data_IF_851032870631
#
_entry.id   IF_851032870631
#
_cell.length_a   1.000
_cell.length_b   1.000
_cell.length_c   1.000
_cell.angle_alpha   90.00
_cell.angle_beta   90.00
_cell.angle_gamma   90.00
#
_symmetry.space_group_name_H-M   'P 1'
#
loop_
_entity.id
_entity.type
_entity.pdbx_description
1 polymer ?
#
# COMPACT_ATOMS: atom_id res chain seq x y z
N UNK A 1 -14.86 -16.23 6.07
CA UNK A 1 -13.57 -16.47 4.91
C UNK A 1 -12.27 -17.32 5.87
N UNK A 2 -11.13 -17.10 5.54
CA UNK A 2 -10.28 -18.29 6.20
C UNK A 2 -10.14 -17.19 7.06
N UNK A 3 -10.05 -17.42 8.87
CA UNK A 3 -9.66 -16.66 10.16
C UNK A 3 -8.66 -17.49 10.70
N UNK A 4 -7.11 -17.00 10.94
CA UNK A 4 -6.27 -17.64 11.98
C UNK A 4 -6.31 -16.38 13.01
N UNK A 5 -6.15 -16.51 14.17
CA UNK A 5 -5.86 -16.04 15.37
C UNK A 5 -5.25 -16.37 16.47
N UNK A 6 -4.72 -15.83 17.87
CA UNK A 6 -4.33 -16.52 18.76
C UNK A 6 -2.39 -17.46 19.02
N UNK A 7 -1.75 -16.93 17.73
CA UNK A 7 -0.51 -17.12 17.29
C UNK A 7 -0.70 -18.76 16.51
N UNK A 8 -1.85 -19.16 15.85
CA UNK A 8 -2.13 -19.99 15.24
C UNK A 8 -1.57 -20.19 13.79
N UNK A 9 -1.03 -21.60 13.35
CA UNK A 9 -0.79 -21.50 12.08
C UNK A 9 -1.80 -21.95 11.01
N UNK A 10 -1.99 -21.29 10.14
CA UNK A 10 -2.89 -21.79 8.72
C UNK A 10 -2.21 -22.07 8.01
N UNK A 11 -2.58 -23.58 7.51
CA UNK A 11 -2.17 -23.86 6.13
C UNK A 11 -3.39 -23.72 5.03
N UNK A 12 -3.77 -23.34 3.85
CA UNK A 12 -4.33 -23.63 2.83
C UNK A 12 -4.17 -23.77 1.32
N UNK A 13 -4.60 -25.08 0.59
CA UNK A 13 -4.34 -25.13 -0.44
C UNK A 13 -5.27 -25.40 -1.42
N UNK A 14 -5.45 -24.44 -2.63
CA UNK A 14 -6.50 -24.64 -3.55
C UNK A 14 -7.77 -24.37 -3.48
N UNK A 15 -8.18 -23.65 -2.10
CA UNK A 15 -9.41 -23.13 -1.86
C UNK A 15 -10.02 -22.27 -2.58
N UNK A 16 -11.40 -22.62 -2.27
CA UNK A 16 -12.41 -21.33 -3.18
C UNK A 16 -12.97 -20.92 -1.87
N UNK A 17 -12.80 -19.46 -1.33
CA UNK A 17 -13.59 -18.52 -0.97
C UNK A 17 -14.52 -17.66 -1.46
N UNK A 18 -15.73 -17.41 -0.92
CA UNK A 18 -16.79 -16.25 -1.23
C UNK A 18 -16.98 -15.77 -0.41
N UNK A 19 -16.97 -14.06 -0.16
CA UNK A 19 -17.96 -13.92 1.13
C UNK A 19 -18.68 -12.27 0.93
N UNK A 20 -19.85 -12.13 1.04
CA UNK A 20 -20.64 -11.09 0.44
C UNK A 20 -21.10 -10.10 1.92
N UNK A 21 -20.66 -10.99 2.68
CA UNK A 21 -21.37 -9.62 3.93
C UNK A 21 -19.80 -8.78 4.38
N UNK A 22 -20.73 -7.52 4.56
CA UNK A 22 -19.63 -6.55 5.65
C UNK A 22 -18.35 -7.04 6.62
N UNK A 23 -17.68 -6.23 6.49
CA UNK A 23 -16.42 -6.68 7.25
C UNK A 23 -16.06 -8.31 7.45
N UNK A 24 -16.12 -8.52 6.26
CA UNK A 24 -16.12 -10.61 5.62
C UNK A 24 -15.02 -10.49 4.92
N UNK A 25 -13.87 -10.06 5.50
CA UNK A 25 -12.39 -10.61 4.53
C UNK A 25 -12.37 -12.06 3.90
N UNK A 26 -11.87 -12.63 2.79
CA UNK A 26 -11.91 -13.32 2.27
C UNK A 26 -10.72 -14.07 3.04
N UNK A 27 -9.37 -14.06 3.38
CA UNK A 27 -8.33 -14.33 4.28
C UNK A 27 -8.35 -12.81 5.33
N UNK A 28 -8.25 -13.76 6.45
CA UNK A 28 -8.20 -12.81 7.62
C UNK A 28 -7.37 -13.31 9.03
N UNK A 29 -6.76 -12.27 9.76
CA UNK A 29 -6.78 -12.51 10.80
C UNK A 29 -6.95 -11.73 11.89
N UNK A 30 -6.44 -12.01 13.15
CA UNK A 30 -7.24 -11.48 14.19
C UNK A 30 -6.34 -10.97 15.60
N UNK A 31 -6.96 -10.26 16.86
CA UNK A 31 -6.04 -10.72 17.62
C UNK A 31 -5.20 -11.63 18.31
N UNK A 32 -4.05 -11.50 18.33
CA UNK A 32 -2.66 -12.29 18.94
C UNK A 32 -2.31 -13.08 17.77
N UNK A 33 -2.46 -12.28 16.31
CA UNK A 33 -1.86 -12.53 15.12
C UNK A 33 -1.23 -14.51 14.51
N UNK A 34 -0.74 -14.93 14.13
CA UNK A 34 0.08 -16.09 13.68
C UNK A 34 0.41 -15.96 12.44
N UNK A 35 0.76 -17.16 12.22
CA UNK A 35 0.78 -17.46 10.38
C UNK A 35 0.11 -18.05 9.57
N UNK A 36 -0.16 -17.04 8.13
CA UNK A 36 -1.00 -17.88 7.28
C UNK A 36 -0.42 -18.23 6.04
N UNK A 37 -0.12 -19.56 5.94
CA UNK A 37 0.14 -19.91 4.37
C UNK A 37 -0.62 -20.21 3.33
N UNK A 38 -0.78 -19.95 2.20
CA UNK A 38 -2.01 -19.74 1.39
C UNK A 38 -1.77 -20.51 -0.01
N UNK A 39 -1.47 -21.57 -0.77
CA UNK A 39 -0.99 -21.96 -2.01
C UNK A 39 -2.44 -22.13 -3.24
N UNK A 40 -2.26 -21.58 -4.01
CA UNK A 40 -3.67 -21.17 -5.37
C UNK A 40 -4.82 -20.96 -4.24
N UNK A 41 -5.59 -20.86 -5.58
CA UNK A 41 -7.02 -21.06 -4.55
C UNK A 41 -7.60 -19.65 -5.36
N UNK A 42 -8.66 -18.90 -4.85
CA UNK A 42 -9.49 -17.93 -5.32
C UNK A 42 -10.17 -17.11 -4.12
N UNK A 43 -9.95 -16.26 -3.41
CA UNK A 43 -10.69 -15.35 -2.50
C UNK A 43 -11.45 -14.02 -2.99
N UNK A 44 -12.71 -14.32 -2.90
CA UNK A 44 -13.79 -13.31 -3.45
C UNK A 44 -14.40 -12.41 -2.42
N UNK A 45 -14.25 -11.60 -2.37
CA UNK A 45 -14.99 -10.53 -1.15
C UNK A 45 -16.49 -9.58 -2.43
N UNK A 46 -17.02 -9.06 -1.62
CA UNK A 46 -18.07 -8.52 -2.49
C UNK A 46 -18.48 -7.63 -1.22
N UNK A 47 -18.66 -7.55 0.06
CA UNK A 47 -18.92 -6.85 1.27
C UNK A 47 -18.15 -5.42 1.14
N UNK A 48 -18.49 -4.46 2.10
CA UNK A 48 -17.68 -3.20 2.51
C UNK A 48 -16.74 -3.79 3.60
N UNK A 49 -16.02 -2.48 3.22
CA UNK A 49 -14.72 -3.49 4.39
C UNK A 49 -14.14 -4.44 4.62
N UNK A 50 -14.69 -5.07 3.59
CA UNK A 50 -14.15 -6.35 3.31
C UNK A 50 -12.98 -6.75 2.09
N UNK A 51 -11.32 -6.51 2.61
CA UNK A 51 -10.43 -6.88 1.96
C UNK A 51 -10.69 -8.11 1.60
N UNK A 52 -10.00 -8.71 -0.09
CA UNK A 52 -9.24 -9.50 -0.22
C UNK A 52 -8.29 -10.51 0.91
N UNK A 53 -7.43 -9.72 1.66
CA UNK A 53 -6.66 -10.09 2.82
C UNK A 53 -6.41 -8.86 3.65
N UNK A 54 -6.90 -9.20 5.00
CA UNK A 54 -6.67 -8.68 6.36
C UNK A 54 -5.53 -9.21 6.87
N UNK A 55 -4.59 -8.42 6.95
CA UNK A 55 -3.27 -8.97 8.00
C UNK A 55 -3.11 -7.87 9.42
N UNK A 56 -3.33 -9.16 10.55
CA UNK A 56 -2.86 -8.71 11.71
C UNK A 56 -1.78 -9.84 11.94
N UNK A 57 -1.15 -10.50 11.15
CA UNK A 57 -0.53 -12.05 11.19
C UNK A 57 0.78 -11.70 10.44
N UNK A 58 1.69 -12.86 9.82
CA UNK A 58 2.42 -12.99 9.13
C UNK A 58 1.64 -14.23 7.82
N UNK A 59 1.13 -13.29 6.57
CA UNK A 59 0.52 -14.02 5.39
C UNK A 59 1.24 -13.90 4.24
N UNK A 60 1.37 -15.41 3.80
CA UNK A 60 2.58 -15.53 2.79
C UNK A 60 1.29 -16.30 1.85
N UNK A 61 1.12 -15.58 0.04
CA UNK A 61 0.43 -16.13 -0.40
C UNK A 61 0.94 -16.52 -2.07
N UNK A 62 0.88 -17.61 -2.37
CA UNK A 62 1.19 -18.04 -3.45
C UNK A 62 0.44 -18.37 -4.69
N UNK A 63 0.40 -17.98 -5.86
CA UNK A 63 0.06 -18.38 -6.90
C UNK A 63 -2.06 -18.02 -6.84
N UNK A 64 -2.10 -17.33 -5.95
CA UNK A 64 -4.06 -17.28 -5.84
C UNK A 64 -4.66 -16.04 -6.78
N UNK A 65 -6.23 -16.40 -6.76
CA UNK A 65 -7.03 -14.68 -7.09
C UNK A 65 -7.29 -14.08 -6.38
N UNK A 66 -7.24 -13.46 -5.71
CA UNK A 66 -7.94 -12.16 -5.16
C UNK A 66 -7.99 -10.67 -5.24
N UNK A 67 -9.38 -11.13 -5.05
CA UNK A 67 -10.62 -10.33 -5.62
C UNK A 67 -11.33 -9.27 -4.54
N UNK A 68 -11.45 -8.19 -4.76
CA UNK A 68 -12.56 -7.09 -3.69
C UNK A 68 -13.27 -6.12 -4.31
N UNK A 69 -13.91 -6.82 -4.76
CA UNK A 69 -15.14 -5.58 -5.64
C UNK A 69 -15.46 -4.44 -5.22
N UNK A 70 -15.80 -4.30 -3.86
CA UNK A 70 -16.39 -3.32 -3.15
C UNK A 70 -15.06 -2.61 -1.75
N UNK A 71 -13.98 -2.77 -1.86
CA UNK A 71 -13.09 -2.78 -0.94
C UNK A 71 -11.78 -3.33 -1.12
N UNK A 72 -10.74 -2.74 -0.38
CA UNK A 72 -9.02 -2.71 -0.65
C UNK A 72 -9.00 -4.55 -0.93
N UNK A 73 -7.54 -4.53 -1.89
CA UNK A 73 -7.15 -5.99 -2.05
C UNK A 73 -6.73 -6.51 -0.65
N UNK A 74 -6.06 -5.55 -0.56
CA UNK A 74 -4.90 -5.84 1.02
C UNK A 74 -5.26 -4.59 1.88
N UNK A 75 -5.53 -5.02 3.23
CA UNK A 75 -4.78 -4.09 4.08
C UNK A 75 -4.04 -4.59 5.23
N UNK A 76 -2.65 -4.24 5.66
CA UNK A 76 -1.98 -4.52 6.78
C UNK A 76 -2.23 -3.72 8.15
N UNK A 77 -2.39 -4.05 9.28
CA UNK A 77 -2.29 -3.62 10.27
C UNK A 77 -1.57 -3.61 11.31
N UNK A 78 -0.36 -2.45 11.97
CA UNK A 78 0.76 -2.70 12.69
C UNK A 78 2.22 -3.47 12.15
N UNK A 79 2.62 -4.41 13.17
CA UNK A 79 4.00 -5.11 12.52
C UNK A 79 3.82 -5.83 12.21
N UNK A 80 2.85 -6.36 11.11
CA UNK A 80 2.13 -7.38 10.41
C UNK A 80 3.27 -7.44 9.06
N UNK A 81 2.44 -8.36 8.24
CA UNK A 81 2.99 -8.87 6.81
C UNK A 81 2.57 -9.46 6.01
N UNK A 82 2.09 -9.12 4.53
CA UNK A 82 1.55 -9.61 3.57
C UNK A 82 3.09 -10.10 2.50
N UNK A 83 3.30 -10.87 2.25
CA UNK A 83 4.01 -11.59 1.30
C UNK A 83 3.17 -11.95 0.03
N UNK A 84 3.43 -12.08 -1.54
CA UNK A 84 2.64 -12.49 -2.33
C UNK A 84 3.37 -12.86 -3.67
N UNK A 85 3.45 -13.98 -4.19
CA UNK A 85 4.37 -14.48 -4.88
C UNK A 85 3.26 -15.22 -6.08
N UNK A 86 2.99 -14.84 -7.50
CA UNK A 86 2.31 -14.81 -8.84
C UNK A 86 0.97 -15.08 -8.28
N UNK A 87 0.62 -13.83 -7.67
CA UNK A 87 -0.50 -13.88 -7.24
C UNK A 87 -1.08 -12.61 -8.42
N UNK A 88 -2.07 -13.10 -8.20
CA UNK A 88 -2.93 -11.62 -9.72
C UNK A 88 -4.11 -10.82 -7.94
N UNK A 89 -4.32 -9.91 -7.97
CA UNK A 89 -4.99 -9.02 -7.40
C UNK A 89 -5.68 -7.76 -7.91
N UNK A 90 -6.77 -7.39 -6.95
CA UNK A 90 -8.00 -6.38 -7.35
C UNK A 90 -8.35 -5.99 -6.26
N UNK A 91 -8.39 -4.59 -6.27
CA UNK A 91 -9.20 -4.01 -5.20
C UNK A 91 -10.02 -2.84 -6.12
N UNK A 92 -11.30 -2.61 -5.86
CA UNK A 92 -12.22 -2.01 -6.43
C UNK A 92 -12.91 -1.13 -4.76
N UNK A 93 -11.94 -0.36 -4.02
CA UNK A 93 -12.82 0.22 -2.83
C UNK A 93 -13.63 1.47 -3.29
N UNK A 94 -14.98 1.41 -2.68
CA UNK A 94 -15.76 2.76 -2.51
C UNK A 94 -15.46 3.74 -1.77
N UNK A 95 -15.74 5.03 -2.47
CA UNK A 95 -15.60 6.63 -1.46
C UNK A 95 -16.71 6.19 -0.52
N UNK A 96 -17.83 5.56 -0.77
CA UNK A 96 -18.77 5.91 0.05
C UNK A 96 -19.73 4.71 0.25
N UNK A 97 -19.27 4.37 1.76
CA UNK A 97 -19.43 2.54 2.21
C UNK A 97 -20.78 2.43 3.02
N UNK A 98 -21.92 2.20 2.91
CA UNK A 98 -22.74 1.95 3.93
C UNK A 98 -22.81 0.37 4.80
N UNK A 99 -22.27 0.76 6.25
CA UNK A 99 -22.17 -0.04 6.97
C UNK A 99 -23.33 -0.23 8.10
N UNK A 100 -23.77 -1.14 7.93
CA UNK A 100 -25.43 -1.10 8.73
C UNK A 100 -26.00 0.18 8.39
N UNK A 101 -26.22 0.59 9.43
CA UNK A 101 -27.22 1.73 9.07
C UNK A 101 -26.31 3.05 8.60
N UNK A 102 -25.05 2.85 9.06
CA UNK A 102 -23.97 4.21 8.95
C UNK A 102 -23.75 4.12 7.58
N UNK A 103 -23.44 5.75 6.96
CA UNK A 103 -23.05 5.74 5.77
C UNK A 103 -21.62 6.31 6.00
N UNK A 104 -20.59 5.71 5.82
CA UNK A 104 -19.13 5.94 5.67
C UNK A 104 -18.73 6.65 4.62
N UNK A 105 -18.03 7.69 5.17
CA UNK A 105 -17.00 8.62 3.37
C UNK A 105 -15.97 8.73 3.84
N UNK A 106 -15.08 7.74 2.74
CA UNK A 106 -13.51 7.52 2.82
C UNK A 106 -13.05 8.81 2.65
N UNK A 107 -11.78 9.53 3.12
CA UNK A 107 -10.94 10.21 2.96
C UNK A 107 -10.28 9.65 2.30
N UNK A 108 -9.79 8.93 1.58
CA UNK A 108 -9.04 8.33 1.04
C UNK A 108 -9.33 6.96 0.23
N UNK A 109 -9.17 6.99 -0.79
CA UNK A 109 -9.92 5.30 -1.88
C UNK A 109 -8.35 4.81 -2.19
N UNK A 110 -8.23 3.39 -1.62
CA UNK A 110 -6.94 2.75 -2.40
C UNK A 110 -7.06 1.43 -2.35
N UNK A 111 -6.47 0.68 -3.01
CA UNK A 111 -5.94 -0.59 -3.44
C UNK A 111 -5.67 -1.25 -1.79
N UNK A 112 -4.28 -0.84 -1.58
CA UNK A 112 -3.28 -1.41 -0.50
C UNK A 112 -3.11 -0.56 0.50
N UNK A 113 -3.67 -1.09 1.62
CA UNK A 113 -3.39 0.32 3.16
C UNK A 113 -2.77 -0.22 3.87
N UNK A 114 -1.54 0.00 4.43
CA UNK A 114 -0.77 -0.19 5.18
C UNK A 114 -0.79 1.21 6.26
N UNK A 115 -1.22 0.50 7.48
CA UNK A 115 -1.66 1.68 8.82
C UNK A 115 -1.21 0.92 10.14
N UNK A 116 -1.63 1.69 10.97
CA UNK A 116 -1.42 1.38 12.67
C UNK A 116 -2.82 1.87 13.17
N UNK A 117 -3.46 0.96 13.82
CA UNK A 117 -5.00 1.11 14.28
C UNK A 117 -4.82 1.60 15.88
N UNK A 118 -5.75 2.18 16.92
CA UNK A 118 -5.54 2.43 17.93
C UNK A 118 -6.62 1.74 18.66
N UNK A 119 -7.24 0.29 18.08
CA UNK A 119 -7.48 -0.96 18.76
C UNK A 119 -7.36 -1.59 19.51
N UNK A 120 -5.82 -1.56 19.51
CA UNK A 120 -5.03 -2.45 20.31
C UNK A 120 -4.77 -4.11 19.76
N UNK A 121 -5.60 -4.56 18.64
CA UNK A 121 -5.45 -5.57 17.97
C UNK A 121 -4.59 -6.06 17.09
N UNK A 122 -3.42 -4.86 16.61
CA UNK A 122 -2.00 -5.03 16.44
C UNK A 122 -1.00 -4.53 16.56
N UNK A 123 0.08 -5.35 17.52
CA UNK A 123 1.51 -4.08 18.00
C UNK A 123 2.05 -3.30 17.12
N UNK A 124 2.20 -2.38 17.48
CA UNK A 124 2.95 -1.05 16.67
C UNK A 124 4.39 -1.68 16.13
N UNK A 125 4.53 -0.98 15.26
CA UNK A 125 6.19 -2.11 14.61
C UNK A 125 6.07 -1.50 13.26
N UNK A 126 7.32 -2.05 12.70
CA UNK A 126 7.01 -1.70 10.76
C UNK A 126 6.43 -3.12 10.29
N UNK A 127 5.46 -2.56 9.51
CA UNK A 127 4.75 -3.10 8.41
C UNK A 127 5.60 -3.81 7.30
N UNK A 128 5.49 -5.18 6.60
CA UNK A 128 6.02 -5.37 5.48
C UNK A 128 4.54 -6.19 4.40
N UNK A 129 4.70 -5.16 2.87
CA UNK A 129 4.39 -5.76 1.96
C UNK A 129 5.23 -6.23 1.11
N UNK A 130 4.82 -7.42 0.37
CA UNK A 130 6.27 -7.92 -0.85
C UNK A 130 5.43 -8.58 -1.64
N UNK A 131 5.57 -8.17 -2.89
CA UNK A 131 5.03 -8.99 -4.34
C UNK A 131 5.70 -9.26 -5.46
N UNK A 132 6.00 -10.23 -5.42
CA UNK A 132 7.29 -10.76 -6.91
C UNK A 132 6.15 -11.36 -7.96
N UNK A 133 5.95 -11.38 -8.38
CA UNK A 133 5.02 -11.80 -10.01
C UNK A 133 4.04 -11.13 -9.87
N UNK A 134 3.08 -12.15 -10.68
CA UNK A 134 1.58 -11.85 -10.88
C UNK A 134 1.21 -10.38 -11.31
N UNK A 135 0.16 -10.13 -11.15
CA UNK A 135 -0.46 -8.87 -11.33
C UNK A 135 -1.44 -7.91 -9.78
N UNK A 136 -1.51 -6.39 -10.12
CA UNK A 136 -2.27 -5.75 -8.91
C UNK A 136 -3.07 -4.86 -10.03
N UNK A 137 -4.18 -4.90 -9.70
CA UNK A 137 -5.12 -3.70 -10.50
C UNK A 137 -5.87 -3.27 -9.31
N UNK A 138 -5.60 -2.09 -9.93
CA UNK A 138 -6.29 -0.81 -8.72
C UNK A 138 -7.73 0.03 -9.64
N UNK A 139 -8.85 -0.28 -9.44
CA UNK A 139 -9.37 -0.07 -10.19
C UNK A 139 -10.03 1.11 -9.41
N UNK A 140 -9.34 1.97 -8.14
CA UNK A 140 -9.90 3.16 -7.87
C UNK A 140 -9.09 3.97 -7.13
N UNK A 141 -9.07 5.46 -7.37
CA UNK A 141 -7.86 5.31 -5.96
C UNK A 141 -6.30 5.01 -5.88
N UNK A 142 -5.88 5.42 -4.79
CA UNK A 142 -4.63 4.98 -5.25
C UNK A 142 -4.00 3.76 -4.64
N UNK A 143 -3.03 3.47 -5.74
CA UNK A 143 -2.21 2.03 -5.25
C UNK A 143 -1.94 1.67 -4.03
N UNK A 144 -0.82 2.30 -3.33
CA UNK A 144 -1.08 2.07 -2.09
C UNK A 144 -1.20 3.22 -1.23
N UNK A 145 -1.63 2.99 -0.51
CA UNK A 145 -1.53 4.11 0.90
C UNK A 145 -1.25 3.42 2.23
N UNK A 146 -0.40 4.38 2.85
CA UNK A 146 0.28 4.36 3.74
C UNK A 146 0.22 5.40 5.00
N UNK A 147 -0.18 5.00 6.30
CA UNK A 147 -0.50 6.25 7.25
C UNK A 147 -0.02 6.32 8.17
N UNK A 148 -0.03 6.63 9.75
CA UNK A 148 0.33 6.51 10.65
C UNK A 148 0.78 5.08 10.86
N UNK A 149 1.93 5.00 10.55
CA UNK A 149 2.95 3.94 10.68
C UNK A 149 4.24 3.62 9.57
N UNK A 150 5.06 3.04 10.36
CA UNK A 150 6.37 2.62 9.11
C UNK A 150 6.67 1.46 8.96
N UNK A 151 6.80 1.25 7.46
CA UNK A 151 6.34 0.14 6.54
C UNK A 151 8.04 -0.03 5.70
N UNK A 152 7.96 -0.95 5.07
CA UNK A 152 8.01 -1.54 3.72
C UNK A 152 7.53 -1.81 2.71
N UNK A 153 7.62 -1.85 1.83
CA UNK A 153 6.91 -2.26 0.36
C UNK A 153 7.94 -2.59 -0.57
N UNK A 154 8.25 -3.81 -1.05
CA UNK A 154 8.84 -4.58 -1.70
C UNK A 154 8.16 -5.25 -3.14
N UNK A 155 8.80 -4.34 -4.56
CA UNK A 155 8.19 -5.07 -5.79
C UNK A 155 8.83 -5.79 -6.49
N UNK A 156 9.01 -7.03 -7.12
CA UNK A 156 10.02 -7.25 -8.27
C UNK A 156 8.90 -8.09 -9.16
N UNK A 157 9.40 -7.39 -10.38
CA UNK A 157 8.05 -7.53 -11.86
C UNK A 157 7.14 -7.98 -11.73
N UNK A 158 6.08 -7.16 -10.97
CA UNK A 158 4.70 -7.27 -11.06
C UNK A 158 4.05 -6.05 -12.12
N UNK A 159 3.10 -6.95 -12.45
CA UNK A 159 2.08 -6.25 -13.64
C UNK A 159 1.31 -5.15 -12.74
N UNK A 160 1.18 -4.22 -12.65
CA UNK A 160 0.38 -3.03 -12.17
C UNK A 160 -0.07 -1.96 -13.13
N UNK A 161 -1.53 -1.99 -12.83
CA UNK A 161 -2.19 -0.94 -13.40
C UNK A 161 -3.28 -0.17 -12.29
N UNK A 162 -3.05 1.23 -12.58
CA UNK A 162 -3.97 1.51 -12.12
C UNK A 162 -5.03 2.26 -13.14
N UNK A 163 -6.87 2.10 -12.84
CA UNK A 163 -7.68 2.51 -13.64
C UNK A 163 -7.81 4.13 -13.43
N UNK A 164 -7.76 4.30 -12.26
CA UNK A 164 -8.01 5.71 -12.03
C UNK A 164 -7.01 6.60 -12.19
N UNK A 165 -6.74 7.47 -13.20
CA UNK A 165 -5.64 8.73 -13.29
C UNK A 165 -5.70 9.78 -12.54
N UNK A 166 -6.35 9.38 -11.81
CA UNK A 166 -6.23 10.70 -10.45
C UNK A 166 -5.28 10.42 -9.16
N UNK A 167 -5.34 8.84 -9.07
CA UNK A 167 -5.35 8.19 -7.76
C UNK A 167 -3.58 7.69 -7.90
N UNK A 168 -2.82 8.32 -7.27
CA UNK A 168 -1.38 8.15 -6.81
C UNK A 168 -1.17 6.08 -6.80
N UNK A 169 0.45 6.54 -7.92
CA UNK A 169 0.85 4.47 -7.21
C UNK A 169 1.23 4.56 -5.65
N UNK A 170 1.67 5.47 -5.12
CA UNK A 170 1.81 5.61 -3.40
C UNK A 170 1.40 6.78 -2.81
N UNK A 171 0.95 6.81 -1.85
CA UNK A 171 0.21 8.36 -1.20
C UNK A 171 0.84 7.97 0.52
N UNK A 172 1.33 8.71 0.61
CA UNK A 172 2.19 8.56 1.99
C UNK A 172 2.05 9.65 2.97
N UNK A 173 0.81 10.05 3.53
CA UNK A 173 0.36 10.41 4.22
C UNK A 173 -0.19 10.76 5.77
N UNK A 174 -0.41 11.48 6.39
CA UNK A 174 -1.55 11.75 7.35
C UNK A 174 -2.82 11.60 7.03
N UNK A 175 -3.64 11.45 8.01
CA UNK A 175 -5.37 10.90 7.93
C UNK A 175 -6.18 11.95 9.27
N UNK A 176 -7.18 12.43 9.04
CA UNK A 176 -8.24 13.07 9.64
C UNK A 176 -8.14 12.91 11.43
N UNK A 177 -7.68 11.42 11.39
CA UNK A 177 -7.97 10.95 12.97
C UNK A 177 -9.33 10.01 13.32
N UNK A 178 -10.05 10.78 12.53
CA UNK A 178 -11.71 10.49 12.91
C UNK A 178 -12.32 8.78 12.70
N UNK A 179 -11.03 7.87 11.80
CA UNK A 179 -11.15 6.67 11.63
C UNK A 179 -10.36 5.93 13.11
N UNK A 180 -9.78 6.73 14.15
CA UNK A 180 -8.82 6.39 15.00
C UNK A 180 -7.36 5.87 14.88
N UNK A 181 -6.80 6.01 13.30
CA UNK A 181 -5.86 6.17 12.85
C UNK A 181 -4.78 6.89 13.44
N UNK A 182 -4.29 6.98 14.62
CA UNK A 182 -3.11 8.06 15.09
C UNK A 182 -4.25 9.70 15.47
N UNK A 183 -3.27 10.40 15.59
CA UNK A 183 -3.83 12.20 15.67
C UNK A 183 -3.49 12.73 14.56
N UNK A 184 -4.36 13.65 13.94
CA UNK A 184 -4.46 14.43 13.08
C UNK A 184 -3.26 15.19 12.93
N UNK A 185 -2.39 15.47 12.02
CA UNK A 185 -0.78 16.43 12.39
C UNK A 185 0.10 16.10 13.20
N UNK A 186 -0.25 14.40 13.27
CA UNK A 186 1.40 13.41 14.01
C UNK A 186 0.60 12.03 13.63
N UNK A 187 -0.02 11.52 12.42
CA UNK A 187 0.18 10.42 12.03
C UNK A 187 0.29 10.01 10.41
N UNK A 188 1.28 10.91 9.92
CA UNK A 188 2.11 10.70 8.97
C UNK A 188 2.66 8.84 8.55
N UNK A 189 3.02 8.74 7.18
CA UNK A 189 3.26 7.51 7.27
C UNK A 189 4.87 7.89 6.89
N UNK A 190 5.60 6.22 7.58
CA UNK A 190 7.19 6.43 6.57
C UNK A 190 7.42 4.87 6.50
N UNK A 191 7.56 4.96 4.64
CA UNK A 191 7.80 3.74 3.90
C UNK A 191 9.11 3.65 3.37
N UNK A 192 9.39 2.38 3.27
CA UNK A 192 10.44 2.44 2.52
C UNK A 192 10.14 1.60 1.48
N UNK A 193 10.18 1.86 0.03
CA UNK A 193 10.07 1.35 -1.04
C UNK A 193 11.03 0.92 -2.07
N UNK A 194 10.82 -0.54 -2.24
CA UNK A 194 12.19 -1.04 -2.95
C UNK A 194 11.11 -1.68 -4.18
N UNK A 195 12.48 -1.35 -5.51
CA UNK A 195 11.54 -1.77 -6.68
C UNK A 195 12.62 -1.86 -7.41
N UNK A 196 12.17 -3.51 -8.48
CA UNK A 196 13.30 -4.24 -9.14
C UNK A 196 12.51 -5.09 -10.47
N UNK A 197 13.04 -4.86 -11.72
CA UNK A 197 12.67 -5.47 -12.70
C UNK A 197 10.94 -4.68 -12.68
N UNK A 198 11.01 -3.61 -12.78
CA UNK A 198 9.45 -2.88 -12.30
C UNK A 198 9.61 -2.01 -13.11
N UNK A 199 8.29 -2.48 -14.08
CA UNK A 199 7.54 -1.26 -14.70
C UNK A 199 6.37 -0.48 -14.09
N UNK A 200 6.28 0.72 -13.76
CA UNK A 200 5.39 1.58 -12.97
C UNK A 200 4.92 2.72 -13.30
N UNK A 201 3.97 3.35 -13.31
CA UNK A 201 3.29 4.62 -13.90
C UNK A 201 2.26 5.14 -12.82
N UNK A 202 2.56 6.40 -12.63
CA UNK A 202 1.70 7.02 -11.87
C UNK A 202 2.43 7.93 -10.70
N UNK A 203 1.95 9.14 -10.18
CA UNK A 203 2.64 9.83 -9.21
C UNK A 203 2.90 9.16 -7.71
N UNK A 204 4.06 9.68 -7.08
CA UNK A 204 4.07 9.40 -5.55
C UNK A 204 3.74 10.78 -4.57
N UNK A 205 3.68 10.65 -3.81
CA UNK A 205 2.39 11.65 -2.98
C UNK A 205 3.26 11.39 -1.46
N UNK A 206 3.78 12.46 -1.40
CA UNK A 206 4.10 12.57 0.62
C UNK A 206 3.96 13.61 0.81
N UNK A 207 3.10 13.72 2.44
CA UNK A 207 2.59 15.00 3.04
C UNK A 207 3.94 15.41 3.76
N UNK A 208 3.50 16.64 4.45
CA UNK A 208 4.61 17.39 4.79
C UNK A 208 5.33 16.62 6.86
N UNK A 209 4.05 15.85 6.80
CA UNK A 209 4.62 14.83 7.98
C UNK A 209 4.65 13.79 8.08
N UNK A 210 5.15 13.07 6.92
CA UNK A 210 5.27 11.69 6.19
C UNK A 210 6.56 11.44 5.41
N UNK A 211 7.20 10.53 5.31
CA UNK A 211 8.47 10.01 4.69
C UNK A 211 8.68 8.96 4.19
N UNK A 212 9.63 9.07 2.89
CA UNK A 212 9.61 8.10 2.00
C UNK A 212 11.66 7.83 2.15
N UNK A 213 11.43 6.78 2.17
CA UNK A 213 13.03 6.43 1.10
C UNK A 213 12.81 5.52 0.23
N UNK A 214 12.97 5.86 -1.25
CA UNK A 214 12.70 5.10 -2.13
C UNK A 214 13.92 4.45 -3.20
N UNK A 215 14.06 3.04 -3.57
CA UNK A 215 14.99 2.73 -4.27
C UNK A 215 13.93 2.31 -5.62
N UNK A 216 14.56 2.99 -6.57
CA UNK A 216 14.31 2.51 -7.88
C UNK A 216 15.49 1.76 -8.16
N UNK A 217 15.27 0.19 -8.19
CA UNK A 217 16.48 -1.05 -8.64
C UNK A 217 16.64 -1.10 -10.00
N UNK A 218 17.48 -2.28 -10.05
CA UNK A 218 17.89 -2.27 -11.26
C UNK A 218 16.78 -2.84 -12.08
N UNK A 219 17.21 -2.42 -13.42
CA UNK A 219 15.73 -3.00 -14.71
C UNK A 219 14.47 -2.48 -14.26
N UNK A 220 14.57 -1.57 -13.38
CA UNK A 220 13.21 -0.84 -13.44
C UNK A 220 12.74 0.35 -14.07
N UNK A 221 11.79 0.88 -14.34
CA UNK A 221 11.38 1.99 -15.04
C UNK A 221 10.07 2.76 -14.27
N UNK A 222 10.14 4.06 -14.30
CA UNK A 222 9.32 4.51 -13.64
C UNK A 222 8.56 6.18 -14.16
N UNK A 223 7.43 5.85 -14.56
CA UNK A 223 6.65 6.95 -15.43
C UNK A 223 5.95 7.99 -14.37
N UNK A 224 6.59 9.05 -13.99
CA UNK A 224 5.54 9.38 -12.82
C UNK A 224 6.72 10.49 -12.19
N UNK A 225 5.95 11.71 -11.31
CA UNK A 225 6.58 12.67 -10.50
C UNK A 225 6.31 11.92 -9.14
N UNK A 226 7.50 12.86 -8.40
CA UNK A 226 7.50 12.97 -7.16
C UNK A 226 7.02 14.14 -6.24
N UNK A 227 5.54 14.39 -5.44
CA UNK A 227 5.10 15.54 -5.20
C UNK A 227 4.93 15.63 -3.82
N UNK A 228 5.31 16.77 -2.94
CA UNK A 228 5.24 16.85 -2.12
C UNK A 228 3.85 17.83 -1.42
N UNK A 229 3.18 17.09 -0.67
CA UNK A 229 1.50 18.02 -0.12
C UNK A 229 2.35 18.52 0.75
N UNK A 230 1.14 19.62 1.38
CA UNK A 230 1.24 20.29 2.95
C UNK A 230 0.24 19.69 3.27
N UNK A 231 0.85 19.00 4.93
CA UNK A 231 -0.96 19.09 5.73
C UNK A 231 -0.89 20.16 6.67
N UNK A 232 -1.91 20.42 6.56
CA UNK A 232 -2.68 21.51 7.17
C UNK A 232 -2.80 21.26 8.87
N UNK A 233 -2.32 20.16 9.19
CA UNK A 233 -2.78 20.21 10.53
C UNK A 233 -1.16 20.03 11.49
N UNK A 234 -0.24 19.77 10.13
CA UNK A 234 1.29 19.44 11.15
C UNK A 234 2.77 19.60 9.95
N UNK A 235 3.43 19.35 10.32
CA UNK A 235 4.90 19.14 9.66
C UNK A 235 5.31 18.82 10.46
N UNK A 236 6.34 17.44 9.47
CA UNK A 236 7.44 17.31 10.94
C UNK A 236 9.33 17.35 10.02
N UNK A 237 9.98 17.48 10.40
CA UNK A 237 11.27 17.96 10.03
C UNK A 237 11.77 16.89 9.30
N UNK A 238 11.84 15.61 10.14
CA UNK A 238 11.98 14.19 8.88
C UNK A 238 10.94 14.18 7.72
N UNK A 239 10.08 14.73 7.95
CA UNK A 239 8.91 14.60 6.33
C UNK A 239 10.18 15.00 4.80
N UNK A 240 9.25 14.08 3.99
CA UNK A 240 9.91 14.25 2.71
C UNK A 240 10.49 12.99 2.12
N UNK A 241 11.04 13.34 1.00
CA UNK A 241 11.34 11.85 0.43
C UNK A 241 13.05 11.59 -0.34
N UNK A 242 13.39 10.58 0.34
CA UNK A 242 14.96 10.40 -0.33
C UNK A 242 14.82 8.99 -1.38
N UNK A 243 15.58 9.37 -2.39
CA UNK A 243 15.31 8.56 -3.88
C UNK A 243 16.78 8.38 -4.05
N UNK A 244 16.60 7.04 -4.39
CA UNK A 244 17.97 6.28 -4.69
C UNK A 244 17.57 5.89 -6.09
N UNK A 245 18.47 6.27 -7.14
CA UNK A 245 18.21 5.43 -8.59
C UNK A 245 19.58 4.82 -8.89
N UNK A 246 19.55 2.92 -8.82
CA UNK A 246 20.07 2.90 -9.08
C UNK A 246 20.87 2.70 -10.64
N UNK A 247 21.99 2.05 -10.72
CA UNK A 247 22.63 1.68 -12.00
C UNK A 247 21.47 0.78 -12.84
N UNK A 248 21.16 1.67 -14.19
CA UNK A 248 20.03 0.41 -15.30
C UNK A 248 18.74 0.66 -15.23
N UNK A 249 18.35 1.60 -14.13
CA UNK A 249 16.99 1.68 -13.41
C UNK A 249 16.79 3.52 -14.74
N UNK A 250 15.78 3.68 -14.78
CA UNK A 250 14.92 4.78 -15.54
C UNK A 250 13.81 5.35 -14.92
N UNK A 251 13.85 6.60 -14.09
CA UNK A 251 13.07 7.38 -14.04
C UNK A 251 12.45 8.33 -15.12
N UNK A 252 11.19 8.49 -16.18
CA UNK A 252 10.49 9.46 -16.85
C UNK A 252 9.76 10.50 -15.96
N UNK A 253 9.92 11.63 -15.54
CA UNK A 253 9.54 12.29 -14.80
C UNK A 253 8.08 13.07 -16.00
N UNK A 254 7.11 13.15 -15.07
CA UNK A 254 5.80 13.33 -15.87
C UNK A 254 4.83 14.87 -15.46
N UNK A 255 5.54 15.60 -14.33
CA UNK A 255 5.61 16.77 -13.88
C UNK A 255 6.71 17.29 -13.14
N UNK A 256 6.80 18.25 -12.45
CA UNK A 256 8.01 19.33 -10.90
C UNK A 256 8.05 18.21 -10.51
N UNK A 257 9.26 17.70 -9.71
CA UNK A 257 8.91 16.84 -8.94
C UNK A 257 10.28 17.70 -7.62
N UNK A 258 9.88 17.08 -6.40
CA UNK A 258 10.89 17.65 -5.32
C UNK A 258 11.48 16.37 -4.19
N UNK A 259 12.30 16.59 -4.24
CA UNK A 259 13.07 15.52 -3.22
C UNK A 259 13.63 16.08 -2.55
N UNK A 260 14.03 15.37 -0.96
CA UNK A 260 15.05 15.28 -0.26
C UNK A 260 16.59 15.11 -0.03
N UNK A 261 16.38 14.43 -0.68
CA UNK A 261 17.50 13.64 -1.07
C UNK A 261 17.79 12.97 -2.52
N UNK A 262 19.03 12.66 -3.24
CA UNK A 262 18.92 12.24 -4.54
C UNK A 262 20.16 11.92 -4.61
N UNK A 263 20.66 10.15 -4.35
CA UNK A 263 21.65 9.39 -4.89
C UNK A 263 21.47 8.63 -6.45
N UNK A 264 22.08 9.26 -7.56
CA UNK A 264 21.54 8.82 -8.91
C UNK A 264 22.69 8.08 -9.55
N UNK A 265 22.91 7.03 -9.74
CA UNK A 265 23.87 6.26 -11.12
C UNK A 265 22.64 5.39 -12.04
N UNK A 266 21.46 5.80 -12.13
CA UNK A 266 20.62 5.49 -13.48
C UNK A 266 20.38 6.66 -14.40
N UNK A 267 19.30 7.07 -14.53
CA UNK A 267 18.73 7.48 -15.96
C UNK A 267 17.72 8.37 -15.36
N UNK A 268 17.61 9.75 -15.17
CA UNK A 268 16.83 10.86 -15.22
C UNK A 268 16.45 11.24 -16.60
N UNK A 269 14.73 10.96 -16.59
CA UNK A 269 14.75 12.02 -17.68
C UNK A 269 13.93 13.05 -17.89
N UNK A 270 14.18 14.14 -17.73
CA UNK A 270 13.37 15.18 -17.14
C UNK A 270 11.80 15.81 -17.86
N UNK A 271 12.07 15.58 -19.00
CA UNK A 271 10.73 15.47 -20.30
C UNK A 271 10.30 17.02 -19.94
N UNK A 272 11.34 17.89 -19.93
CA UNK A 272 11.05 19.46 -19.88
C UNK A 272 10.52 19.72 -18.58
N UNK A 273 10.84 19.43 -17.36
CA UNK A 273 9.98 19.30 -15.77
C UNK A 273 11.33 19.52 -15.03
N UNK A 274 11.20 20.04 -13.92
CA UNK A 274 12.08 20.46 -12.92
C UNK A 274 12.33 19.44 -11.69
N UNK A 275 13.42 19.02 -12.06
CA UNK A 275 13.87 18.36 -10.49
C UNK A 275 14.35 18.89 -9.05
N UNK A 276 13.32 19.49 -7.93
CA UNK A 276 14.40 19.91 -6.91
C UNK A 276 14.59 19.14 -5.92
N UNK A 277 15.97 18.92 -5.76
CA UNK A 277 16.76 18.43 -4.52
C UNK A 277 16.96 19.42 -3.31
N UNK A 278 15.70 19.42 -2.15
CA UNK A 278 16.15 20.56 -0.89
C UNK A 278 17.80 20.17 -0.66
N UNK A 279 18.05 21.30 -0.03
CA UNK A 279 19.17 20.76 0.63
C UNK A 279 18.65 20.78 2.56
N UNK A 280 19.19 19.66 3.08
CA UNK A 280 19.32 19.60 4.36
C UNK A 280 20.52 20.29 5.10
#
# INVERSE_FOLDING_TARGET
GLQTTGGALTEAENVTVSTAGNSSAAIRSDRGGGTVLVKGGTFRTEGYGSPAVYSTADISIEGADLSASRSEGAVIEGKNSIALKNCRMEGNMVETRLMGKETIKEENVHTVMIYQSMSGDAEEGTSAFSMEGGSLLSHKGDVFYVTNTDCTIQLDNVKIKNEDPAGALIRISGNSGSRGWGKAGANGGKARFTVQNQQMEGNILVDSISHLSMTLGKNSRWDGALLQETNDQGHDNDAGADLTIEKGATWTMTADSTVTTLLNEGKIVTNGHTLTVLKK
#
